data_IF_465347532267
#
_entry.id   IF_465347532267
#
_cell.length_a   1.000
_cell.length_b   1.000
_cell.length_c   1.000
_cell.angle_alpha   90.00
_cell.angle_beta   90.00
_cell.angle_gamma   90.00
#
_symmetry.space_group_name_H-M   'P 1'
#
loop_
_entity.id
_entity.type
_entity.pdbx_description
1 polymer ?
#
# COMPACT_ATOMS: atom_id res chain seq x y z
N UNK A 1 15.55 -31.16 17.25
CA UNK A 1 16.18 -30.02 15.94
C UNK A 1 14.74 -29.63 15.55
N UNK A 2 13.65 -29.81 15.62
CA UNK A 2 12.66 -28.80 14.85
C UNK A 2 11.64 -27.47 15.54
N UNK A 3 12.53 -27.13 16.57
CA UNK A 3 11.83 -25.85 17.37
C UNK A 3 12.19 -24.65 16.50
N UNK A 4 14.07 -24.82 16.12
CA UNK A 4 14.55 -23.38 15.57
C UNK A 4 13.89 -22.87 14.05
N UNK A 5 13.72 -24.30 13.54
CA UNK A 5 12.61 -23.86 12.05
C UNK A 5 11.81 -22.85 12.32
N UNK A 6 10.77 -23.47 13.48
CA UNK A 6 9.29 -22.44 13.58
C UNK A 6 9.56 -20.51 13.93
N UNK A 7 10.68 -20.49 14.71
CA UNK A 7 10.82 -19.29 15.20
C UNK A 7 11.46 -18.36 13.62
N UNK A 8 12.30 -18.84 12.95
CA UNK A 8 12.98 -18.34 11.52
C UNK A 8 11.68 -17.63 11.00
N UNK A 9 10.58 -18.59 10.88
CA UNK A 9 9.48 -18.40 9.69
C UNK A 9 9.10 -17.48 10.53
N UNK A 10 8.31 -17.08 11.83
CA UNK A 10 7.74 -16.24 12.79
C UNK A 10 8.29 -14.53 12.62
N UNK A 11 9.67 -14.53 12.80
CA UNK A 11 10.33 -13.75 12.73
C UNK A 11 10.46 -12.81 11.40
N UNK A 12 10.18 -14.19 10.57
CA UNK A 12 10.31 -13.17 8.44
C UNK A 12 8.95 -12.84 8.05
N UNK A 13 7.80 -13.17 8.84
CA UNK A 13 6.27 -13.03 8.54
C UNK A 13 6.29 -11.85 9.75
N UNK A 14 6.62 -11.38 10.78
CA UNK A 14 6.75 -10.52 11.50
C UNK A 14 7.62 -9.17 11.06
N UNK A 15 8.75 -9.18 10.00
CA UNK A 15 9.54 -8.34 9.51
C UNK A 15 9.04 -7.30 8.34
N UNK A 16 8.25 -8.26 7.44
CA UNK A 16 7.92 -8.60 6.45
C UNK A 16 7.18 -6.87 6.90
N UNK A 17 5.95 -7.23 7.44
CA UNK A 17 5.45 -6.14 7.43
C UNK A 17 5.75 -4.74 8.25
N UNK A 18 6.86 -4.39 9.10
CA UNK A 18 7.24 -3.71 9.83
C UNK A 18 7.83 -2.91 8.74
N UNK A 19 8.77 -3.89 7.83
CA UNK A 19 9.57 -3.08 6.67
C UNK A 19 8.19 -2.81 5.10
N UNK A 20 7.51 -3.39 5.73
CA UNK A 20 6.20 -2.78 4.03
C UNK A 20 5.65 -1.20 4.68
N UNK A 21 5.36 -0.83 6.04
CA UNK A 21 5.19 0.09 6.16
C UNK A 21 6.43 1.55 6.66
N UNK A 22 7.18 1.13 6.85
CA UNK A 22 8.64 2.02 6.99
C UNK A 22 8.75 2.13 5.30
N UNK A 23 8.81 1.60 4.23
CA UNK A 23 8.44 1.62 2.91
C UNK A 23 7.71 2.71 2.16
N UNK A 24 7.01 2.28 2.38
CA UNK A 24 5.43 3.07 2.62
C UNK A 24 5.27 4.57 2.97
N UNK A 25 5.87 4.75 4.34
CA UNK A 25 5.99 5.72 4.69
C UNK A 25 7.19 6.33 4.34
N UNK A 26 8.40 5.82 3.58
CA UNK A 26 9.24 6.75 3.02
C UNK A 26 8.73 7.46 2.02
N UNK A 27 8.46 6.23 0.80
CA UNK A 27 7.71 6.71 -0.36
C UNK A 27 6.51 7.45 -0.14
N UNK A 28 5.87 7.87 0.62
CA UNK A 28 5.06 8.71 1.10
C UNK A 28 5.32 10.16 1.24
N UNK A 29 6.41 10.26 1.45
CA UNK A 29 7.09 11.55 1.91
C UNK A 29 7.99 12.05 0.37
N UNK A 30 7.89 11.03 -0.45
CA UNK A 30 8.43 11.28 -1.96
C UNK A 30 7.36 11.53 -3.06
N UNK A 31 7.97 12.57 -3.92
CA UNK A 31 6.60 13.23 -4.75
C UNK A 31 5.64 12.23 -4.94
N UNK A 32 4.21 12.81 -5.26
CA UNK A 32 3.38 11.94 -5.64
C UNK A 32 3.57 12.31 -7.17
N UNK A 33 3.55 10.83 -8.24
CA UNK A 33 3.26 10.12 -9.40
C UNK A 33 2.16 11.11 -10.43
N UNK A 34 1.04 11.39 -8.83
CA UNK A 34 -0.05 11.11 -9.37
C UNK A 34 -1.45 11.80 -8.39
N UNK A 35 -2.12 12.69 -8.64
CA UNK A 35 -3.37 13.19 -7.48
C UNK A 35 -4.66 12.89 -7.93
N UNK A 36 -5.32 12.46 -7.55
CA UNK A 36 -7.01 11.98 -7.99
C UNK A 36 -8.14 12.79 -7.05
N UNK A 37 -9.02 12.33 -7.20
CA UNK A 37 -10.49 12.84 -6.12
C UNK A 37 -9.87 12.43 -4.71
N UNK A 38 -9.97 11.18 -4.56
CA UNK A 38 -9.55 10.57 -3.00
C UNK A 38 -8.41 9.76 -2.68
N UNK A 39 -7.36 9.64 -3.99
CA UNK A 39 -6.60 9.15 -3.52
C UNK A 39 -5.14 10.24 -4.31
N UNK A 40 -4.19 9.97 -3.60
CA UNK A 40 -3.06 10.45 -3.63
C UNK A 40 -2.17 9.03 -4.20
N UNK A 41 -0.97 9.13 -4.88
CA UNK A 41 -0.71 8.14 -5.86
C UNK A 41 0.75 8.05 -5.69
N UNK A 42 1.60 6.80 -5.19
CA UNK A 42 2.92 7.38 -5.01
C UNK A 42 3.52 5.69 -5.67
N UNK A 43 4.75 6.21 -6.19
CA UNK A 43 5.54 5.11 -6.61
C UNK A 43 6.27 4.32 -5.74
N UNK A 44 6.27 3.44 -5.29
CA UNK A 44 7.00 2.78 -3.75
C UNK A 44 8.16 1.59 -4.71
N UNK A 45 9.03 1.14 -3.61
CA UNK A 45 9.86 0.13 -3.99
C UNK A 45 9.02 -1.47 -4.20
N UNK A 46 7.88 -0.97 -3.41
CA UNK A 46 7.01 -2.98 -3.42
C UNK A 46 6.29 -2.64 -4.48
N UNK A 47 6.14 -1.28 -4.79
CA UNK A 47 4.62 -1.10 -6.28
C UNK A 47 3.98 0.09 -6.21
N UNK A 48 2.63 0.16 -6.79
CA UNK A 48 1.98 1.51 -6.52
C UNK A 48 1.33 1.57 -5.03
N UNK A 49 1.42 2.71 -4.19
CA UNK A 49 0.57 2.87 -3.40
C UNK A 49 -0.14 4.22 -3.43
N UNK A 50 -1.56 4.07 -2.96
CA UNK A 50 -2.77 4.96 -3.33
C UNK A 50 -2.81 5.20 -1.76
N UNK A 51 -2.51 6.54 -1.35
CA UNK A 51 -2.64 7.22 -0.08
C UNK A 51 -4.23 7.77 -0.40
N UNK A 52 -4.92 7.39 0.71
CA UNK A 52 -6.07 8.01 0.99
C UNK A 52 -6.07 9.87 1.52
N UNK A 53 -6.63 10.14 0.13
CA UNK A 53 -6.62 12.11 1.35
C UNK A 53 -8.13 12.77 1.00
N UNK A 54 -9.20 11.73 1.01
CA UNK A 54 -10.68 12.48 0.87
C UNK A 54 -10.85 12.54 2.45
N UNK A 55 -11.35 13.59 3.10
CA UNK A 55 -11.94 14.20 4.78
C UNK A 55 -12.25 12.90 5.22
N UNK A 56 -13.48 11.24 4.90
CA UNK A 56 -13.88 10.67 4.79
C UNK A 56 -13.08 9.41 5.29
N UNK A 57 -12.63 9.15 5.83
CA UNK A 57 -11.81 7.88 6.30
C UNK A 57 -13.05 6.45 5.92
N UNK A 58 -12.66 5.61 4.70
CA UNK A 58 -13.73 5.13 4.45
C UNK A 58 -13.74 3.97 5.43
N UNK A 59 -14.81 2.97 5.35
CA UNK A 59 -14.90 1.71 6.94
C UNK A 59 -14.59 0.65 6.16
N UNK A 60 -13.94 0.40 4.72
CA UNK A 60 -13.50 -0.58 4.29
C UNK A 60 -12.54 -0.13 3.12
N UNK A 61 -11.59 -0.74 2.74
CA UNK A 61 -10.39 -0.44 1.69
C UNK A 61 -11.29 -0.43 0.36
N UNK A 62 -11.21 1.03 -0.07
CA UNK A 62 -12.48 0.82 -1.31
C UNK A 62 -11.04 1.05 -2.63
N UNK A 63 -11.04 -0.28 -2.77
CA UNK A 63 -10.04 -0.93 -3.79
C UNK A 63 -10.90 -0.44 -5.00
N UNK A 64 -12.25 -0.73 -5.44
CA UNK A 64 -12.84 -0.42 -6.42
C UNK A 64 -12.28 0.99 -6.88
N UNK A 65 -12.95 1.88 -5.82
CA UNK A 65 -12.79 3.80 -6.21
C UNK A 65 -10.89 3.79 -6.75
N UNK A 66 -9.59 2.85 -6.43
CA UNK A 66 -8.72 3.15 -6.30
C UNK A 66 -8.76 2.33 -7.74
N UNK A 67 -9.06 1.40 -8.01
CA UNK A 67 -9.05 1.36 -9.44
C UNK A 67 -9.49 2.30 -10.70
N UNK A 68 -10.47 2.56 -10.55
CA UNK A 68 -11.34 3.54 -10.90
C UNK A 68 -10.52 4.81 -11.50
N UNK A 69 -10.09 5.54 -10.65
CA UNK A 69 -8.60 6.80 -10.43
C UNK A 69 -7.57 5.66 -10.47
N UNK A 70 -7.22 5.46 -10.37
CA UNK A 70 -5.87 4.33 -11.20
C UNK A 70 -5.98 4.46 -12.65
N UNK A 71 -6.69 4.07 -13.02
CA UNK A 71 -7.07 4.13 -14.76
C UNK A 71 -7.25 5.33 -14.84
N UNK A 72 -7.39 6.34 -14.64
CA UNK A 72 -7.60 7.49 -14.68
C UNK A 72 -6.19 8.47 -14.74
N UNK A 73 -5.65 7.92 -13.66
CA UNK A 73 -4.13 8.42 -13.87
C UNK A 73 -3.22 7.90 -14.90
N UNK A 74 -3.71 6.24 -15.63
CA UNK A 74 -2.74 5.77 -16.36
C UNK A 74 -2.11 4.22 -15.58
N UNK A 75 -2.39 4.09 -14.32
CA UNK A 75 -2.27 2.87 -13.74
C UNK A 75 -2.96 2.07 -14.01
N UNK A 76 -3.14 0.89 -14.63
CA UNK A 76 -3.66 -0.50 -14.57
C UNK A 76 -3.78 -1.25 -13.66
N UNK A 77 -4.30 -0.99 -12.40
CA UNK A 77 -3.52 -2.08 -11.01
C UNK A 77 -4.69 -3.22 -11.20
N UNK A 78 -5.65 -3.50 -12.55
CA UNK A 78 -6.48 -4.27 -12.72
C UNK A 78 -6.33 -6.01 -12.36
N UNK A 79 -4.66 -5.99 -12.50
CA UNK A 79 -3.87 -7.18 -12.26
C UNK A 79 -3.31 -7.50 -10.97
N UNK A 80 -2.84 -6.69 -10.35
CA UNK A 80 -1.91 -6.46 -9.35
C UNK A 80 -2.72 -7.09 -7.80
N UNK A 81 -1.43 -7.73 -7.00
CA UNK A 81 -2.39 -8.07 -5.67
C UNK A 81 -2.86 -6.64 -4.95
N UNK A 82 -3.39 -6.81 -3.95
CA UNK A 82 -4.03 -5.96 -3.47
C UNK A 82 -3.55 -5.71 -2.04
N UNK A 83 -3.19 -4.88 -1.22
CA UNK A 83 -2.92 -4.70 0.42
C UNK A 83 -3.47 -3.71 0.79
N UNK A 84 -3.56 -3.82 2.08
CA UNK A 84 -3.94 -2.62 2.91
C UNK A 84 -3.36 -2.07 3.98
N UNK A 85 -2.62 -1.30 4.18
CA UNK A 85 -1.76 -0.95 4.93
C UNK A 85 -2.28 0.15 5.59
N UNK A 86 -2.46 0.83 7.31
CA UNK A 86 -2.89 1.85 7.92
C UNK A 86 -1.30 2.21 8.24
N UNK A 87 -0.81 3.58 8.01
CA UNK A 87 0.06 4.13 8.32
C UNK A 87 -0.22 5.16 9.24
N UNK A 88 0.92 6.42 9.82
CA UNK A 88 0.73 7.33 10.21
C UNK A 88 -0.32 8.48 9.07
N UNK A 89 -0.05 8.36 8.17
CA UNK A 89 -0.64 9.67 7.27
C UNK A 89 -1.87 9.00 6.76
N UNK A 90 -2.39 7.62 6.71
CA UNK A 90 -3.36 7.25 7.00
C UNK A 90 -3.81 5.94 6.40
N UNK A 91 -5.15 5.94 5.20
CA UNK A 91 -5.35 4.44 4.90
C UNK A 91 -4.10 4.58 3.50
N UNK A 92 -3.77 3.50 3.19
CA UNK A 92 -2.95 3.34 2.10
C UNK A 92 -3.46 1.82 1.41
N UNK A 93 -3.69 2.12 0.33
CA UNK A 93 -3.72 1.11 -0.76
C UNK A 93 -2.36 0.46 -1.55
N UNK A 94 -1.83 -0.49 -1.50
CA UNK A 94 -0.30 -1.29 -1.90
C UNK A 94 -1.34 -2.08 -2.95
N UNK A 95 -0.33 -2.07 -4.35
CA UNK A 95 -0.83 -2.78 -5.21
C UNK A 95 0.96 -3.27 -5.62
N UNK A 96 0.72 -4.15 -5.93
CA UNK A 96 2.35 -4.74 -6.26
C UNK A 96 1.97 -6.22 -6.88
N UNK A 97 3.07 -7.06 -7.63
CA UNK A 97 3.19 -7.94 -8.28
C UNK A 97 4.39 -9.12 -7.95
#
# INVERSE_FOLDING_TARGET
MQEQAKITMLVHMSSTNITINILLEEALNEPDIGTTSRFRWHATAVGIAALWIDSAPPSTPPFEDALKEGLNVGLDLSREEREFHQVEQGLVLLFHS
#
